data_IF_396011713961
#
_entry.id   IF_396011713961
#
_cell.length_a   1.000
_cell.length_b   1.000
_cell.length_c   1.000
_cell.angle_alpha   90.00
_cell.angle_beta   90.00
_cell.angle_gamma   90.00
#
_symmetry.space_group_name_H-M   'P 1'
#
loop_
_entity.id
_entity.type
_entity.pdbx_description
1 polymer ?
#
# COMPACT_ATOMS: atom_id res chain seq x y z
N UNK A 1 -48.64 -36.64 -22.82
CA UNK A 1 -48.06 -36.90 -21.68
C UNK A 1 -46.86 -35.57 -21.78
N UNK A 2 -46.21 -35.61 -22.33
CA UNK A 2 -44.85 -34.49 -23.22
C UNK A 2 -45.00 -33.19 -23.03
N UNK A 3 -45.61 -32.17 -22.87
CA UNK A 3 -45.82 -31.36 -23.03
C UNK A 3 -46.00 -30.65 -21.00
N UNK A 4 -46.66 -31.37 -20.59
CA UNK A 4 -46.26 -31.12 -19.27
C UNK A 4 -44.74 -31.42 -18.27
N UNK A 5 -44.57 -32.20 -18.60
CA UNK A 5 -42.81 -32.68 -18.45
C UNK A 5 -41.79 -31.41 -18.71
N UNK A 6 -42.37 -30.71 -19.51
CA UNK A 6 -41.34 -29.91 -20.14
C UNK A 6 -41.30 -28.08 -19.71
N UNK A 7 -42.58 -28.25 -19.17
CA UNK A 7 -43.17 -26.98 -18.47
C UNK A 7 -42.18 -26.74 -16.82
N UNK A 8 -42.30 -28.03 -16.27
CA UNK A 8 -41.49 -28.42 -14.94
C UNK A 8 -40.07 -28.17 -14.86
N UNK A 9 -39.23 -28.25 -16.14
CA UNK A 9 -37.86 -27.80 -16.32
C UNK A 9 -37.60 -26.36 -16.37
N UNK A 10 -38.65 -25.92 -16.86
CA UNK A 10 -37.88 -24.43 -17.47
C UNK A 10 -38.43 -23.78 -15.71
N UNK A 11 -39.20 -23.89 -15.15
CA UNK A 11 -39.23 -23.11 -13.57
C UNK A 11 -38.22 -23.22 -13.19
N UNK A 12 -37.73 -24.23 -13.03
CA UNK A 12 -36.53 -24.45 -12.09
C UNK A 12 -34.83 -23.90 -12.16
N UNK A 13 -34.92 -23.54 -13.36
CA UNK A 13 -34.14 -22.32 -14.11
C UNK A 13 -33.51 -21.50 -13.50
N UNK A 14 -34.78 -20.39 -13.11
CA UNK A 14 -34.86 -19.48 -12.37
C UNK A 14 -34.20 -18.43 -11.09
N UNK A 15 -33.91 -19.85 -9.74
CA UNK A 15 -33.61 -19.61 -8.64
C UNK A 15 -32.52 -19.78 -8.91
N UNK A 16 -31.50 -19.39 -9.05
CA UNK A 16 -29.75 -19.20 -9.33
C UNK A 16 -29.11 -17.49 -9.65
N UNK A 17 -30.15 -16.46 -9.41
CA UNK A 17 -28.90 -15.16 -8.52
C UNK A 17 -29.26 -15.17 -7.63
N UNK A 18 -27.85 -15.60 -6.63
CA UNK A 18 -27.80 -15.35 -5.65
C UNK A 18 -27.18 -13.96 -5.84
N UNK A 19 -28.47 -12.95 -5.14
CA UNK A 19 -27.76 -11.53 -4.99
C UNK A 19 -26.25 -11.74 -4.49
N UNK A 20 -25.03 -10.98 -4.59
CA UNK A 20 -24.13 -10.93 -4.22
C UNK A 20 -24.08 -9.86 -2.62
N UNK A 21 -23.84 -10.61 -1.69
CA UNK A 21 -23.92 -9.14 -0.41
C UNK A 21 -23.17 -8.92 -0.01
N UNK A 22 -23.76 -7.40 0.26
CA UNK A 22 -22.93 -6.43 0.82
C UNK A 22 -22.96 -6.11 2.30
N UNK A 23 -21.87 -5.38 2.24
CA UNK A 23 -22.35 -4.08 3.63
C UNK A 23 -23.21 -3.23 4.28
N UNK A 24 -24.03 -4.20 4.99
CA UNK A 24 -25.05 -2.77 5.49
C UNK A 24 -25.01 -2.86 6.79
N UNK A 25 -24.73 -1.32 7.68
CA UNK A 25 -24.60 -1.28 8.92
C UNK A 25 -25.76 -1.61 9.48
N UNK A 26 -25.84 -1.90 10.67
CA UNK A 26 -27.41 -2.25 11.77
C UNK A 26 -27.61 -0.47 12.12
N UNK A 27 -26.31 0.20 11.81
CA UNK A 27 -26.63 1.69 12.60
C UNK A 27 -25.74 2.79 11.85
N UNK A 28 -26.55 3.61 11.23
CA UNK A 28 -25.82 4.78 10.94
C UNK A 28 -25.58 5.90 11.41
N UNK A 29 -24.64 6.33 11.94
CA UNK A 29 -24.29 7.42 12.99
C UNK A 29 -24.13 8.91 12.27
N UNK A 30 -24.31 8.71 11.13
CA UNK A 30 -24.75 10.79 10.46
C UNK A 30 -23.59 10.41 9.15
N UNK A 31 -23.65 11.38 8.41
CA UNK A 31 -23.11 11.38 7.29
C UNK A 31 -21.22 12.66 7.61
N UNK A 32 -20.63 11.70 6.25
CA UNK A 32 -19.23 12.40 6.40
C UNK A 32 -19.19 12.98 4.82
N UNK A 33 -18.87 13.74 5.11
CA UNK A 33 -18.38 15.00 3.13
C UNK A 33 -17.07 14.93 3.23
N UNK A 34 -16.37 14.86 2.40
CA UNK A 34 -15.11 15.27 1.77
C UNK A 34 -15.36 16.53 1.30
N UNK A 35 -14.92 17.60 1.75
CA UNK A 35 -15.24 19.00 1.48
C UNK A 35 -14.05 19.99 0.63
N UNK A 36 -12.85 19.28 1.03
CA UNK A 36 -11.61 20.12 -0.12
C UNK A 36 -11.80 19.37 -0.97
N UNK A 37 -11.43 20.00 -2.00
CA UNK A 37 -10.72 19.65 -3.54
C UNK A 37 -9.76 19.49 -3.96
N UNK A 38 -9.45 18.57 -5.07
CA UNK A 38 -8.09 18.94 -5.87
C UNK A 38 -8.48 19.64 -6.93
N UNK A 39 -7.39 19.85 -7.77
CA UNK A 39 -7.28 20.32 -8.86
C UNK A 39 -7.98 19.65 -9.81
N UNK A 40 -7.47 18.20 -9.91
CA UNK A 40 -7.77 16.95 -10.74
C UNK A 40 -8.00 15.58 -10.01
N UNK A 41 -8.96 14.85 -10.92
CA UNK A 41 -9.24 13.54 -10.26
C UNK A 41 -7.70 12.74 -10.30
N UNK A 42 -7.14 12.12 -9.28
CA UNK A 42 -5.79 10.99 -9.25
C UNK A 42 -6.13 10.19 -10.67
N UNK A 43 -4.78 9.93 -10.88
CA UNK A 43 -4.58 9.39 -12.14
C UNK A 43 -4.16 7.89 -11.76
N UNK A 44 -2.71 8.20 -11.39
CA UNK A 44 -2.28 7.16 -10.48
C UNK A 44 -1.45 7.45 -9.22
N UNK A 45 -1.79 6.46 -8.32
CA UNK A 45 -0.95 6.26 -6.56
C UNK A 45 -0.10 4.97 -6.42
N UNK A 46 0.56 5.29 -5.52
CA UNK A 46 1.33 4.34 -4.74
C UNK A 46 1.51 4.40 -3.20
N UNK A 47 2.09 3.85 -2.52
CA UNK A 47 2.26 4.29 -1.02
C UNK A 47 2.80 5.47 -0.62
N UNK A 48 3.58 6.16 -1.78
CA UNK A 48 4.71 7.17 -1.09
C UNK A 48 3.76 7.97 -1.50
N UNK A 49 2.95 8.27 -2.62
CA UNK A 49 2.27 9.66 -3.42
C UNK A 49 1.41 9.02 -4.55
N UNK A 50 0.87 10.11 -5.25
CA UNK A 50 -0.15 10.02 -6.04
C UNK A 50 0.24 11.16 -6.71
N UNK A 51 -0.22 10.94 -8.36
CA UNK A 51 -0.63 12.08 -9.95
C UNK A 51 -1.40 12.52 -9.93
N UNK A 52 -1.80 13.50 -10.14
CA UNK A 52 -3.26 13.95 -10.98
C UNK A 52 -3.48 13.99 -12.34
N UNK A 53 -4.72 14.13 -12.90
CA UNK A 53 -4.86 14.28 -14.34
C UNK A 53 -4.13 15.43 -14.79
N UNK A 54 -4.37 16.08 -14.16
CA UNK A 54 -3.44 18.01 -13.91
C UNK A 54 -1.93 17.63 -14.03
N UNK A 55 -1.63 16.65 -13.94
CA UNK A 55 -0.04 15.71 -13.34
C UNK A 55 0.44 17.23 -12.15
N UNK A 56 -0.32 17.27 -11.51
CA UNK A 56 -0.19 17.72 -9.73
C UNK A 56 0.33 16.71 -9.00
N UNK A 57 1.17 17.03 -8.35
CA UNK A 57 1.97 15.52 -7.68
C UNK A 57 1.37 16.11 -5.98
N UNK A 58 0.93 14.54 -5.22
CA UNK A 58 0.85 14.31 -4.03
C UNK A 58 1.75 13.69 -3.25
N UNK A 59 2.40 13.92 -2.22
CA UNK A 59 3.02 12.80 -1.53
C UNK A 59 2.51 12.69 -0.16
N UNK A 60 3.13 11.65 0.63
CA UNK A 60 2.75 10.52 1.67
C UNK A 60 3.23 11.94 2.90
N UNK A 61 4.26 12.38 2.50
CA UNK A 61 4.77 13.07 4.05
C UNK A 61 4.47 14.74 3.39
N UNK A 62 4.09 15.51 2.35
CA UNK A 62 3.26 16.76 2.88
C UNK A 62 1.75 16.86 2.20
N UNK A 63 1.46 15.72 1.47
CA UNK A 63 0.08 15.44 0.72
C UNK A 63 0.06 16.65 -0.51
N UNK A 64 -0.58 17.53 -1.03
CA UNK A 64 -0.52 18.04 -1.72
C UNK A 64 0.81 19.22 -2.20
N UNK A 65 1.29 18.87 -3.18
CA UNK A 65 2.66 19.82 -3.27
C UNK A 65 2.44 20.45 -4.86
N UNK A 66 3.44 21.68 -4.61
CA UNK A 66 3.29 22.77 -5.88
C UNK A 66 3.79 22.24 -7.07
N UNK A 67 4.23 20.57 -7.01
CA UNK A 67 4.65 20.37 -8.16
C UNK A 67 3.71 19.88 -9.68
N UNK A 68 3.84 20.32 -10.59
CA UNK A 68 3.38 19.85 -11.84
C UNK A 68 4.30 18.98 -12.25
N UNK A 69 4.10 17.76 -13.04
CA UNK A 69 4.85 17.07 -13.37
C UNK A 69 4.87 16.95 -14.82
N UNK A 70 5.97 16.64 -15.68
CA UNK A 70 5.29 16.68 -17.42
C UNK A 70 5.17 14.85 -17.27
N UNK A 71 4.03 15.20 -19.09
CA UNK A 71 3.16 13.48 -18.84
C UNK A 71 3.56 12.52 -19.15
N UNK A 72 4.33 11.92 -18.70
CA UNK A 72 5.49 10.29 -18.73
C UNK A 72 6.13 10.11 -17.42
N UNK A 73 6.06 11.21 -16.87
CA UNK A 73 6.50 11.09 -14.83
C UNK A 73 5.74 10.00 -14.09
N UNK A 74 6.62 9.01 -13.69
CA UNK A 74 5.84 8.01 -12.64
C UNK A 74 6.64 8.44 -11.36
N UNK A 75 5.86 9.13 -10.23
CA UNK A 75 6.75 9.21 -8.96
C UNK A 75 7.59 7.86 -8.57
N UNK A 76 8.43 8.41 -7.99
CA UNK A 76 9.20 6.78 -7.25
C UNK A 76 8.91 7.23 -5.81
N UNK A 77 9.93 8.06 -5.63
CA UNK A 77 10.12 8.56 -4.20
C UNK A 77 10.32 9.63 -3.66
N UNK A 78 10.16 10.41 -2.73
CA UNK A 78 11.07 11.22 -2.26
C UNK A 78 11.94 11.20 -0.73
N UNK A 79 13.12 11.88 -1.19
CA UNK A 79 14.10 12.50 0.70
C UNK A 79 14.34 13.61 0.43
N UNK A 80 14.04 14.35 1.72
CA UNK A 80 13.99 15.99 1.78
C UNK A 80 13.02 16.69 0.75
N UNK A 81 13.84 17.32 0.44
CA UNK A 81 13.42 18.28 -0.78
C UNK A 81 13.39 18.11 -2.05
N UNK A 82 13.91 16.57 -2.48
CA UNK A 82 14.26 15.70 -3.73
C UNK A 82 13.17 14.78 -3.87
N UNK A 83 12.52 15.24 -5.08
CA UNK A 83 11.90 14.50 -5.67
C UNK A 83 12.67 13.43 -6.64
N UNK A 84 12.23 12.11 -6.80
CA UNK A 84 12.90 11.10 -7.93
C UNK A 84 11.52 10.21 -8.47
N UNK A 85 11.62 10.51 -9.89
CA UNK A 85 10.77 10.19 -10.99
C UNK A 85 11.31 9.48 -11.67
N UNK A 86 10.66 8.26 -12.74
CA UNK A 86 11.12 7.49 -13.49
C UNK A 86 10.24 7.96 -14.80
N UNK A 87 11.00 8.37 -16.04
CA UNK A 87 10.01 8.56 -17.40
C UNK A 87 9.99 7.40 -18.34
N UNK A 88 8.72 7.18 -18.92
CA UNK A 88 8.53 6.36 -19.17
C UNK A 88 9.20 4.71 -19.58
N UNK A 89 9.59 4.12 -18.50
CA UNK A 89 10.68 3.20 -17.92
C UNK A 89 12.30 3.40 -18.42
N UNK A 90 12.79 4.17 -18.77
CA UNK A 90 13.66 4.74 -19.36
C UNK A 90 15.09 5.50 -18.22
N UNK A 91 14.36 6.50 -18.10
CA UNK A 91 15.16 7.62 -17.23
C UNK A 91 14.73 7.79 -15.92
N UNK A 92 15.68 7.96 -15.14
CA UNK A 92 15.33 8.11 -13.63
C UNK A 92 15.66 9.72 -13.47
N UNK A 93 14.65 10.45 -13.28
CA UNK A 93 14.67 12.09 -13.45
C UNK A 93 14.42 12.80 -11.73
N UNK A 94 15.70 13.16 -11.20
CA UNK A 94 15.83 13.84 -9.97
C UNK A 94 15.83 15.51 -9.94
N UNK A 95 14.21 15.71 -9.59
CA UNK A 95 14.09 16.89 -9.37
C UNK A 95 14.61 17.47 -8.16
N UNK A 96 15.36 18.48 -7.59
CA UNK A 96 15.80 19.56 -6.08
C UNK A 96 15.27 20.68 -6.96
N UNK A 97 14.47 21.81 -5.92
CA UNK A 97 14.61 22.49 -6.59
C UNK A 97 13.96 22.90 -7.73
N UNK A 98 14.48 23.80 -8.90
CA UNK A 98 13.85 24.40 -10.15
C UNK A 98 15.17 23.11 -10.80
N UNK A 99 15.95 22.72 -10.21
CA UNK A 99 16.65 21.87 -10.92
C UNK A 99 16.48 20.34 -11.33
N UNK A 100 17.06 20.08 -12.88
CA UNK A 100 16.87 18.21 -13.11
C UNK A 100 17.58 17.76 -13.06
N UNK A 101 17.96 16.38 -12.69
CA UNK A 101 19.19 15.51 -13.36
C UNK A 101 18.57 14.47 -14.19
N UNK A 102 19.09 13.92 -14.97
CA UNK A 102 18.34 12.67 -15.55
C UNK A 102 19.85 11.81 -15.71
N UNK A 103 19.23 10.81 -15.59
CA UNK A 103 20.26 9.43 -15.33
C UNK A 103 19.63 8.11 -16.04
N UNK A 104 20.45 7.69 -17.42
CA UNK A 104 19.56 6.88 -18.13
C UNK A 104 19.41 5.37 -17.33
N UNK A 105 18.17 4.96 -17.61
CA UNK A 105 17.96 3.88 -17.08
C UNK A 105 16.98 3.26 -17.84
N UNK A 106 17.55 1.77 -18.33
CA UNK A 106 16.30 0.87 -18.98
C UNK A 106 15.60 -0.04 -18.86
N UNK A 107 15.21 0.23 -17.63
CA UNK A 107 14.59 -1.48 -16.78
C UNK A 107 13.07 -0.23 -15.85
N UNK A 108 11.99 -0.50 -16.03
CA UNK A 108 10.68 -0.13 -15.07
C UNK A 108 11.10 -0.81 -13.54
N UNK A 109 11.01 0.79 -13.13
CA UNK A 109 11.33 0.95 -11.54
C UNK A 109 9.79 0.30 -11.13
N UNK A 110 9.57 -0.66 -9.98
CA UNK A 110 8.31 -0.79 -9.35
C UNK A 110 8.39 0.08 -8.48
N UNK A 111 8.81 0.09 -7.33
CA UNK A 111 9.44 0.65 -5.92
C UNK A 111 11.02 1.22 -6.05
N UNK A 112 10.90 2.37 -5.40
CA UNK A 112 12.13 2.93 -4.60
C UNK A 112 12.01 3.27 -3.56
N UNK A 113 13.11 3.44 -3.25
CA UNK A 113 13.14 4.43 -2.08
C UNK A 113 15.06 5.52 -1.94
N UNK A 114 14.95 6.49 -1.33
CA UNK A 114 15.83 7.20 -1.35
C UNK A 114 16.58 7.88 -0.51
N UNK A 115 17.41 7.89 0.21
CA UNK A 115 18.32 8.46 1.44
C UNK A 115 19.83 9.10 1.12
N UNK A 116 19.78 10.61 1.36
CA UNK A 116 21.32 11.03 0.45
C UNK A 116 22.00 11.04 -0.62
N UNK A 117 22.70 10.30 -0.96
CA UNK A 117 23.04 9.56 -1.98
C UNK A 117 22.55 8.59 -3.13
N UNK A 118 21.92 7.85 -1.57
CA UNK A 118 21.74 6.02 -1.50
C UNK A 118 20.59 6.15 -2.78
N UNK A 119 20.03 5.35 -3.38
CA UNK A 119 18.67 5.18 -4.18
C UNK A 119 18.59 3.77 -4.31
N UNK A 120 17.55 3.12 -3.91
CA UNK A 120 17.39 1.53 -3.49
C UNK A 120 16.27 1.37 -4.48
N UNK A 121 16.01 0.29 -5.65
CA UNK A 121 14.98 0.17 -6.35
C UNK A 121 14.56 -1.39 -6.13
N UNK A 122 13.29 -1.37 -6.27
CA UNK A 122 13.04 -2.98 -7.08
C UNK A 122 12.37 -2.76 -8.78
N UNK A 123 12.66 -3.74 -9.56
CA UNK A 123 13.03 -3.68 -10.98
C UNK A 123 11.68 -4.70 -11.06
N UNK A 124 10.91 -4.57 -12.64
CA UNK A 124 9.84 -5.07 -12.72
C UNK A 124 10.24 -6.62 -13.13
N UNK A 125 11.70 -6.79 -13.11
CA UNK A 125 11.61 -8.41 -13.68
C UNK A 125 12.58 -9.28 -12.04
N UNK A 126 11.65 -8.66 -10.94
CA UNK A 126 12.52 -8.75 -9.58
C UNK A 126 14.03 -8.47 -9.63
N UNK A 127 14.58 -7.39 -10.15
CA UNK A 127 15.76 -7.72 -9.68
C UNK A 127 16.04 -6.28 -8.69
N UNK A 128 17.14 -6.68 -7.97
CA UNK A 128 17.14 -5.24 -6.82
C UNK A 128 18.56 -4.77 -7.26
N UNK A 129 18.23 -3.41 -7.24
CA UNK A 129 19.57 -2.37 -7.30
C UNK A 129 19.53 -1.37 -5.91
N UNK A 130 20.63 -1.30 -5.77
CA UNK A 130 21.52 -0.14 -5.27
C UNK A 130 22.61 1.07 -5.88
N UNK A 131 22.07 2.24 -6.46
CA UNK A 131 22.46 3.15 -6.84
C UNK A 131 23.35 4.29 -6.06
N UNK A 132 24.18 4.79 -6.66
CA UNK A 132 24.60 5.83 -5.47
C UNK A 132 24.46 7.02 -7.02
N UNK A 133 23.69 7.84 -6.30
CA UNK A 133 23.44 9.05 -7.33
C UNK A 133 24.57 10.30 -6.97
N UNK A 134 25.59 10.12 -6.37
CA UNK A 134 26.86 10.96 -6.53
C UNK A 134 27.83 10.20 -7.46
N UNK A 135 27.75 8.93 -7.15
CA UNK A 135 29.07 8.40 -7.92
C UNK A 135 28.25 7.98 -9.33
N UNK A 136 26.84 8.64 -9.68
CA UNK A 136 26.31 8.11 -10.89
C UNK A 136 26.68 6.63 -11.44
N UNK A 137 26.34 5.68 -10.37
CA UNK A 137 26.72 4.16 -10.65
C UNK A 137 26.41 3.35 -9.90
N UNK A 138 26.27 2.15 -10.31
CA UNK A 138 25.23 0.90 -9.80
C UNK A 138 26.32 0.17 -9.09
N UNK A 139 26.49 0.12 -7.48
CA UNK A 139 26.76 -0.48 -6.55
C UNK A 139 26.56 -1.78 -6.19
N UNK A 140 25.14 -2.12 -6.82
CA UNK A 140 24.89 -3.76 -6.51
C UNK A 140 23.84 -4.02 -7.32
N UNK A 141 23.56 -5.12 -8.05
CA UNK A 141 22.58 -5.13 -8.86
C UNK A 141 22.29 -7.00 -8.62
N UNK A 142 21.22 -7.69 -7.91
CA UNK A 142 21.18 -8.83 -7.84
C UNK A 142 19.30 -9.49 -8.75
N UNK A 143 19.64 -10.41 -9.63
CA UNK A 143 18.61 -10.56 -10.06
C UNK A 143 17.81 -11.99 -9.31
N UNK A 144 16.76 -11.74 -9.08
CA UNK A 144 16.02 -12.74 -8.98
C UNK A 144 14.29 -13.65 -9.72
N UNK A 145 14.11 -14.75 -9.36
CA UNK A 145 13.22 -15.50 -10.05
C UNK A 145 12.04 -14.15 -10.29
N UNK A 146 11.38 -14.22 -11.24
CA UNK A 146 10.40 -13.36 -11.58
C UNK A 146 9.02 -13.88 -11.29
N UNK A 147 8.23 -13.24 -10.37
CA UNK A 147 6.95 -13.26 -9.70
C UNK A 147 5.94 -13.04 -10.67
N UNK A 148 5.36 -14.55 -10.94
CA UNK A 148 3.96 -14.51 -11.90
C UNK A 148 2.97 -13.42 -12.12
N UNK A 149 2.34 -13.66 -10.63
CA UNK A 149 1.48 -12.19 -10.88
C UNK A 149 1.91 -11.62 -8.96
N UNK A 150 1.74 -9.91 -9.45
CA UNK A 150 2.14 -9.36 -8.36
C UNK A 150 0.63 -8.66 -7.77
N UNK A 151 0.59 -8.16 -6.83
CA UNK A 151 -0.24 -6.96 -6.09
C UNK A 151 0.19 -5.21 -6.20
N UNK A 152 -0.63 -4.82 -6.90
CA UNK A 152 -0.68 -3.37 -6.83
C UNK A 152 0.19 -2.65 -5.94
N UNK A 153 -0.11 -3.16 -4.93
CA UNK A 153 0.67 -2.27 -3.28
C UNK A 153 2.03 -3.11 -3.46
N UNK A 154 2.96 -2.21 -3.45
CA UNK A 154 4.54 -2.96 -3.30
C UNK A 154 4.68 -1.86 -1.79
N UNK A 155 5.69 -2.82 -1.24
CA UNK A 155 6.64 -1.72 -0.12
C UNK A 155 7.92 -1.26 -0.91
N UNK A 156 8.06 -0.29 -0.29
CA UNK A 156 9.42 0.42 -0.74
C UNK A 156 10.62 0.17 0.08
N UNK A 157 11.89 -0.26 -0.46
CA UNK A 157 13.22 -0.56 0.45
C UNK A 157 12.87 0.13 1.27
N UNK A 158 13.98 -0.18 2.49
CA UNK A 158 14.17 0.86 3.56
C UNK A 158 16.15 1.18 3.89
N UNK A 159 16.47 2.25 3.25
CA UNK A 159 17.89 2.30 3.64
C UNK A 159 18.17 3.36 5.10
N UNK A 160 18.96 2.46 5.77
CA UNK A 160 19.60 2.96 6.82
C UNK A 160 21.08 3.21 6.93
N UNK A 161 21.80 3.33 7.45
CA UNK A 161 23.26 3.96 7.34
C UNK A 161 24.15 2.84 6.92
N UNK A 162 23.43 0.98 7.68
CA UNK A 162 24.56 0.40 7.75
C UNK A 162 23.84 -0.31 6.32
N UNK A 163 22.25 -0.95 6.03
CA UNK A 163 21.94 -1.43 5.60
C UNK A 163 20.45 -1.15 4.58
N UNK A 164 20.76 -2.02 3.17
CA UNK A 164 19.97 -1.65 2.48
C UNK A 164 18.48 -2.47 2.80
N UNK A 165 16.72 -2.52 3.23
CA UNK A 165 16.43 -3.58 3.05
C UNK A 165 15.33 -3.57 2.11
N UNK A 166 15.21 -4.73 0.94
CA UNK A 166 14.43 -5.28 -0.05
C UNK A 166 13.60 -5.67 0.17
N UNK A 167 12.59 -5.26 -0.08
CA UNK A 167 11.33 -6.18 -0.06
C UNK A 167 11.29 -6.82 -1.72
N UNK A 168 11.54 -8.39 -1.82
CA UNK A 168 11.29 -8.56 -3.15
C UNK A 168 9.78 -8.86 -3.72
N UNK A 169 9.50 -9.60 -4.56
CA UNK A 169 8.20 -9.57 -5.65
C UNK A 169 7.66 -11.07 -4.88
N UNK A 170 8.71 -12.13 -4.43
CA UNK A 170 8.54 -13.21 -4.23
C UNK A 170 8.06 -13.39 -2.75
N UNK A 171 8.13 -12.02 -2.19
CA UNK A 171 7.33 -12.89 -0.53
C UNK A 171 8.86 -13.12 0.40
N UNK A 172 9.89 -12.18 0.10
CA UNK A 172 11.13 -12.24 0.98
C UNK A 172 11.91 -10.95 1.12
N UNK A 173 12.22 -11.00 2.58
CA UNK A 173 12.97 -9.39 2.43
C UNK A 173 14.38 -9.67 2.70
N UNK A 174 15.31 -8.97 1.81
CA UNK A 174 16.73 -9.42 1.64
C UNK A 174 17.34 -8.46 2.70
N UNK A 175 18.29 -7.96 2.88
CA UNK A 175 19.16 -7.90 3.76
C UNK A 175 20.55 -7.63 2.91
N UNK A 176 20.58 -6.24 2.53
CA UNK A 176 22.15 -5.87 1.91
C UNK A 176 23.03 -5.01 2.65
N UNK A 177 24.25 -5.36 2.97
CA UNK A 177 25.19 -5.05 4.06
C UNK A 177 25.92 -4.06 3.10
N UNK A 178 25.93 -2.08 3.22
CA UNK A 178 26.19 -1.50 2.64
C UNK A 178 27.72 -1.70 2.95
N UNK A 179 28.27 -1.97 4.09
CA UNK A 179 29.98 -1.83 3.61
C UNK A 179 30.68 -3.36 3.12
N UNK A 180 30.00 -4.43 3.66
CA UNK A 180 30.32 -5.71 2.77
C UNK A 180 29.75 -5.90 1.27
N UNK A 181 28.79 -4.89 1.13
CA UNK A 181 28.82 -4.77 -0.72
C UNK A 181 28.19 -6.50 -0.86
N UNK A 182 27.41 -7.06 0.62
CA UNK A 182 26.28 -8.29 -0.17
C UNK A 182 25.24 -8.12 0.53
N UNK A 183 24.34 -8.95 0.48
CA UNK A 183 23.11 -9.75 0.88
C UNK A 183 23.92 -10.65 2.25
N UNK A 184 23.53 -10.13 3.27
CA UNK A 184 23.90 -11.05 4.29
C UNK A 184 22.55 -11.66 4.96
N UNK A 185 21.42 -11.62 4.51
CA UNK A 185 20.20 -12.44 5.31
C UNK A 185 19.36 -12.54 4.02
N UNK A 186 18.53 -13.38 3.73
CA UNK A 186 16.81 -13.48 3.67
C UNK A 186 16.10 -14.13 4.02
N UNK A 187 15.06 -13.51 4.53
CA UNK A 187 14.09 -14.13 5.49
C UNK A 187 12.35 -14.19 4.24
N UNK A 188 12.31 -15.27 4.20
CA UNK A 188 11.20 -15.62 3.55
C UNK A 188 9.41 -15.20 4.57
N UNK A 189 8.94 -14.60 4.30
CA UNK A 189 8.05 -13.36 5.04
C UNK A 189 6.94 -14.54 4.16
N UNK A 190 6.86 -15.35 2.96
CA UNK A 190 5.33 -16.22 2.63
C UNK A 190 5.68 -17.08 1.40
N UNK A 191 5.55 -18.27 1.03
CA UNK A 191 5.76 -18.91 -0.09
C UNK A 191 4.45 -19.19 -1.15
N UNK A 192 3.25 -18.26 -0.83
CA UNK A 192 2.48 -18.44 -2.23
C UNK A 192 2.79 -18.37 -3.33
N UNK A 193 2.00 -19.33 -4.84
CA UNK A 193 2.45 -18.57 -5.76
C UNK A 193 2.00 -17.69 -6.60
N UNK A 194 0.96 -16.93 -6.07
CA UNK A 194 0.74 -15.85 -6.77
C UNK A 194 0.82 -14.88 -5.75
N UNK A 195 0.50 -12.90 -5.76
CA UNK A 195 0.61 -11.95 -5.36
C UNK A 195 1.05 -11.95 -4.14
N UNK A 196 2.33 -12.87 -3.86
CA UNK A 196 3.06 -12.90 -2.83
C UNK A 196 4.31 -11.49 -2.56
N UNK A 197 4.53 -10.59 -3.89
CA UNK A 197 4.97 -9.47 -2.95
C UNK A 197 4.86 -8.81 -1.76
N UNK A 198 5.69 -8.46 -0.92
CA UNK A 198 5.78 -7.73 -0.33
C UNK A 198 5.19 -6.15 -0.15
N UNK A 199 3.37 -6.27 0.37
CA UNK A 199 3.07 -5.28 0.15
C UNK A 199 3.42 -3.91 1.41
N UNK A 200 3.75 -4.71 2.41
CA UNK A 200 4.12 -3.18 3.48
C UNK A 200 5.24 -3.66 4.13
N UNK A 201 6.27 -2.55 4.49
CA UNK A 201 7.01 -3.09 5.37
C UNK A 201 7.35 -1.64 6.09
N UNK A 202 7.71 -1.99 7.68
CA UNK A 202 7.92 -1.12 8.73
C UNK A 202 9.35 -1.74 9.22
N UNK A 203 10.65 -0.49 9.44
CA UNK A 203 11.55 -1.01 9.92
C UNK A 203 11.46 -0.15 10.87
N UNK A 204 12.48 -0.26 12.00
CA UNK A 204 12.77 0.46 12.71
C UNK A 204 14.03 -0.21 13.83
N UNK A 205 15.26 0.45 14.11
CA UNK A 205 16.14 -0.50 15.19
C UNK A 205 16.41 -2.03 15.00
N UNK A 206 15.75 -2.81 15.78
CA UNK A 206 16.00 -4.31 15.76
C UNK A 206 15.13 -4.61 15.55
N UNK A 207 13.10 -4.42 15.03
CA UNK A 207 11.83 -4.73 14.78
C UNK A 207 11.66 -4.54 12.97
N UNK A 208 11.56 -5.74 12.81
CA UNK A 208 11.46 -5.42 11.37
C UNK A 208 9.90 -5.91 10.75
N UNK A 209 8.69 -5.22 10.71
CA UNK A 209 7.41 -5.96 10.11
C UNK A 209 7.44 -5.93 8.62
N UNK A 210 6.92 -6.94 7.98
CA UNK A 210 6.90 -7.34 7.12
C UNK A 210 5.42 -8.32 6.44
N UNK A 211 4.61 -7.33 5.52
CA UNK A 211 3.38 -8.22 5.23
C UNK A 211 3.44 -8.70 3.27
N UNK A 212 2.99 -9.88 3.61
CA UNK A 212 2.08 -10.18 1.66
C UNK A 212 0.60 -9.82 1.96
N UNK A 213 0.07 -10.62 1.05
CA UNK A 213 -1.20 -10.53 0.62
C UNK A 213 -1.99 -11.48 1.81
N UNK A 214 -1.13 -12.31 2.59
CA UNK A 214 -1.84 -13.34 3.15
C UNK A 214 -0.91 -13.67 4.65
N UNK A 215 -0.03 -13.13 4.69
CA UNK A 215 0.62 -13.11 5.87
C UNK A 215 1.67 -11.75 6.33
N UNK A 216 1.57 -11.65 7.23
CA UNK A 216 2.38 -11.09 8.26
C UNK A 216 3.46 -11.51 9.33
N UNK A 217 4.84 -10.73 8.84
CA UNK A 217 5.89 -11.46 9.60
C UNK A 217 6.53 -10.33 10.99
N UNK A 218 6.65 -10.16 12.01
CA UNK A 218 7.45 -9.09 12.62
C UNK A 218 8.64 -10.11 13.45
N UNK A 219 9.74 -9.30 12.67
CA UNK A 219 11.48 -9.85 13.31
C UNK A 219 11.92 -9.06 14.34
N UNK A 220 12.17 -9.49 15.79
CA UNK A 220 12.56 -8.58 16.53
C UNK A 220 14.05 -9.51 17.24
N UNK A 221 15.20 -9.07 17.07
CA UNK A 221 16.36 -9.81 17.32
C UNK A 221 15.88 -10.58 17.45
N UNK A 222 16.19 -11.40 15.87
CA UNK A 222 16.23 -12.47 15.03
C UNK A 222 15.22 -13.06 15.24
N UNK A 223 14.24 -13.48 16.19
CA UNK A 223 13.09 -13.69 16.54
C UNK A 223 11.56 -13.78 15.78
N UNK A 224 10.97 -14.10 14.91
CA UNK A 224 10.16 -14.40 14.21
C UNK A 224 8.75 -15.08 14.47
N UNK A 225 7.90 -13.76 14.66
CA UNK A 225 6.44 -13.88 14.27
C UNK A 225 5.76 -14.02 13.52
N UNK A 226 4.45 -14.55 13.29
CA UNK A 226 3.62 -14.73 11.95
C UNK A 226 2.36 -14.57 12.31
N UNK A 227 1.55 -14.05 11.35
CA UNK A 227 0.10 -13.88 11.78
C UNK A 227 -0.65 -14.51 10.47
N UNK A 228 -0.95 -15.26 10.21
CA UNK A 228 -2.04 -15.67 8.82
C UNK A 228 -3.58 -15.10 8.43
N UNK A 229 -3.57 -14.10 7.45
CA UNK A 229 -4.87 -13.51 7.54
C UNK A 229 -4.71 -12.82 5.61
N UNK A 230 -5.79 -12.88 5.19
CA UNK A 230 -6.21 -12.05 3.89
C UNK A 230 -6.21 -10.43 4.22
N UNK A 231 -5.01 -9.99 3.65
CA UNK A 231 -5.12 -8.90 3.22
C UNK A 231 -5.60 -7.80 2.86
N UNK A 232 -6.38 -6.94 3.39
CA UNK A 232 -6.61 -5.79 2.27
C UNK A 232 -5.26 -4.90 2.70
N UNK A 233 -5.19 -4.29 3.87
CA UNK A 233 -3.89 -3.19 4.30
C UNK A 233 -3.48 -3.44 5.61
N UNK A 234 -2.48 -2.86 5.80
CA UNK A 234 -1.85 -2.96 7.31
C UNK A 234 -0.78 -1.59 7.74
N UNK A 235 -0.79 -1.52 9.12
CA UNK A 235 -0.31 -0.12 9.54
C UNK A 235 0.29 -0.60 10.95
N UNK A 236 1.60 -0.24 10.97
CA UNK A 236 2.19 -0.37 12.58
C UNK A 236 2.02 1.47 13.03
N UNK A 237 1.68 1.00 14.03
CA UNK A 237 1.36 2.76 14.78
C UNK A 237 1.23 2.34 16.67
N UNK A 238 1.98 3.21 17.06
CA UNK A 238 2.02 3.38 18.74
C UNK A 238 2.28 1.39 19.53
N UNK A 239 3.21 0.91 18.52
CA UNK A 239 4.02 -0.37 18.81
C UNK A 239 2.51 -1.55 18.90
N UNK A 240 2.06 -1.01 17.94
CA UNK A 240 0.56 -2.38 17.28
C UNK A 240 0.12 -2.40 15.90
N UNK A 241 0.02 -3.61 15.60
CA UNK A 241 -0.23 -3.59 13.95
C UNK A 241 -1.88 -3.44 13.89
N UNK A 242 -2.36 -2.78 13.14
CA UNK A 242 -3.75 -2.66 12.59
C UNK A 242 -3.52 -3.42 11.36
N UNK A 243 -4.66 -4.24 11.09
CA UNK A 243 -5.56 -4.76 9.82
C UNK A 243 -6.91 -4.70 9.30
N UNK A 244 -6.80 -4.42 8.34
CA UNK A 244 -7.98 -4.86 7.14
C UNK A 244 -8.16 -6.17 6.87
N UNK A 245 -8.35 -6.97 6.71
CA UNK A 245 -9.11 -8.11 5.93
C UNK A 245 -9.96 -7.92 4.98
N UNK A 246 -9.60 -9.03 4.02
CA UNK A 246 -10.68 -9.25 3.03
C UNK A 246 -12.39 -9.90 3.68
N UNK A 247 -12.03 -10.36 4.68
CA UNK A 247 -13.22 -10.62 5.26
C UNK A 247 -14.12 -9.72 5.96
N UNK A 248 -13.44 -7.95 6.15
CA UNK A 248 -14.35 -7.06 6.66
C UNK A 248 -13.66 -7.02 8.09
N UNK A 249 -12.84 -7.46 8.44
CA UNK A 249 -12.12 -7.58 9.96
C UNK A 249 -11.39 -6.32 10.14
N UNK A 250 -10.96 -5.82 10.95
CA UNK A 250 -10.60 -4.88 11.72
C UNK A 250 -9.71 -5.20 12.76
N UNK A 251 -8.26 -5.90 12.88
CA UNK A 251 -7.61 -6.33 13.68
C UNK A 251 -6.85 -5.39 14.44
N UNK A 252 -6.39 -5.67 15.91
CA UNK A 252 -5.65 -5.00 16.56
C UNK A 252 -4.38 -6.07 17.16
N UNK A 253 -3.41 -6.05 16.76
CA UNK A 253 -2.30 -7.08 17.11
C UNK A 253 -1.09 -6.26 17.74
N UNK A 254 -0.42 -6.51 19.07
CA UNK A 254 0.44 -6.53 19.20
C UNK A 254 1.71 -6.30 18.50
N UNK A 255 3.22 -6.07 18.87
CA UNK A 255 4.25 -6.16 18.13
C UNK A 255 4.29 -7.09 17.81
N UNK A 256 4.48 -8.57 18.65
CA UNK A 256 4.57 -9.74 18.26
C UNK A 256 3.39 -10.37 17.51
N UNK A 257 2.74 -9.59 17.20
CA UNK A 257 1.52 -10.39 16.42
C UNK A 257 0.65 -11.20 16.81
N UNK A 258 0.29 -11.05 18.30
CA UNK A 258 -0.65 -11.75 18.81
C UNK A 258 -2.17 -11.04 18.71
N UNK A 259 -2.99 -11.67 18.67
CA UNK A 259 -4.56 -10.44 18.26
C UNK A 259 -4.68 -10.20 20.20
N UNK A 260 -5.05 -9.14 19.81
CA UNK A 260 -5.52 -8.11 21.16
C UNK A 260 -6.82 -8.09 21.31
N UNK A 261 -7.77 -7.65 19.72
CA UNK A 261 -8.79 -7.46 19.62
C UNK A 261 -9.38 -7.68 18.11
N UNK A 262 -10.48 -7.65 18.11
CA UNK A 262 -11.21 -7.56 16.27
C UNK A 262 -12.74 -7.26 16.68
N UNK A 263 -12.97 -6.54 15.43
CA UNK A 263 -14.24 -5.92 15.03
C UNK A 263 -14.56 -6.42 13.78
N UNK A 264 -15.79 -7.02 13.37
CA UNK A 264 -16.19 -7.20 12.17
C UNK A 264 -17.41 -7.17 12.09
N UNK A 265 -17.05 -6.13 10.46
CA UNK A 265 -18.12 -5.65 9.31
C UNK A 265 -18.66 -6.92 8.39
N UNK A 266 -19.52 -7.50 8.53
CA UNK A 266 -19.88 -8.61 7.14
C UNK A 266 -19.65 -7.77 6.23
N UNK A 267 -19.24 -8.81 4.93
CA UNK A 267 -19.43 -8.11 3.96
C UNK A 267 -18.66 -6.87 3.71
N UNK A 268 -18.08 -6.11 4.29
CA UNK A 268 -17.58 -5.05 4.17
C UNK A 268 -16.28 -4.69 3.47
N UNK A 269 -15.88 -4.41 2.64
CA UNK A 269 -14.95 -3.82 1.56
C UNK A 269 -13.94 -2.74 2.16
N UNK A 270 -13.25 -2.78 2.80
CA UNK A 270 -11.99 -1.70 3.56
C UNK A 270 -11.07 -1.56 2.76
N UNK A 271 -10.76 -0.28 2.64
CA UNK A 271 -9.61 0.23 1.98
C UNK A 271 -9.04 1.51 2.68
N UNK A 272 -7.74 1.73 2.67
CA UNK A 272 -7.07 3.02 3.53
C UNK A 272 -7.24 3.01 4.92
N UNK A 273 -6.22 3.20 5.44
CA UNK A 273 -5.71 3.08 6.75
C UNK A 273 -5.32 4.74 7.08
N UNK A 274 -5.82 5.80 8.46
CA UNK A 274 -5.75 6.65 8.78
C UNK A 274 -5.95 6.71 10.09
N UNK A 275 -5.18 6.99 10.98
CA UNK A 275 -5.41 7.56 12.29
C UNK A 275 -4.65 8.71 13.17
N UNK A 276 -5.94 9.02 13.55
CA UNK A 276 -6.10 10.52 13.96
C UNK A 276 -6.76 10.58 15.21
N UNK A 277 -6.51 11.35 16.74
CA UNK A 277 -6.94 11.38 17.74
C UNK A 277 -7.56 10.06 18.39
N UNK A 278 -6.66 9.29 18.44
CA UNK A 278 -7.33 7.82 18.98
C UNK A 278 -7.96 7.15 18.05
N UNK A 279 -8.33 7.15 17.31
CA UNK A 279 -9.44 7.00 15.81
C UNK A 279 -8.75 6.14 14.94
N UNK A 280 -9.16 5.37 14.21
CA UNK A 280 -8.57 4.34 12.77
C UNK A 280 -10.31 4.47 12.08
N UNK A 281 -9.73 5.52 10.90
CA UNK A 281 -10.30 5.71 10.05
C UNK A 281 -10.35 4.98 8.67
N UNK A 282 -11.23 3.86 7.72
CA UNK A 282 -10.93 3.47 6.69
C UNK A 282 -12.78 3.70 6.20
N UNK A 283 -12.20 3.76 4.39
CA UNK A 283 -13.21 3.57 3.78
C UNK A 283 -13.45 2.29 3.44
N UNK A 284 -15.27 2.17 3.67
CA UNK A 284 -15.89 1.00 2.92
C UNK A 284 -16.63 1.48 1.53
N UNK A 285 -16.21 0.37 0.30
CA UNK A 285 -16.41 0.38 -0.82
C UNK A 285 -17.87 0.92 -1.28
N UNK A 286 -19.15 0.17 -0.50
CA UNK A 286 -20.49 0.43 -0.38
C UNK A 286 -20.48 2.16 -0.18
N UNK A 287 -19.89 3.18 0.26
CA UNK A 287 -20.20 4.28 0.00
C UNK A 287 -20.30 4.75 1.54
N UNK A 288 -19.81 4.23 2.59
CA UNK A 288 -19.00 4.51 3.91
C UNK A 288 -17.88 4.71 4.63
N UNK A 289 -17.82 5.57 6.03
CA UNK A 289 -16.38 5.83 6.41
C UNK A 289 -16.54 5.32 7.35
N UNK A 290 -15.73 4.42 8.21
CA UNK A 290 -15.94 3.80 9.54
C UNK A 290 -15.20 4.24 10.14
N UNK A 291 -15.10 4.87 11.47
CA UNK A 291 -14.31 5.55 12.39
C UNK A 291 -14.34 4.73 13.46
N UNK A 292 -13.42 3.90 14.09
CA UNK A 292 -13.31 2.80 14.85
C UNK A 292 -11.87 3.82 16.42
N UNK A 293 -13.19 4.01 17.76
CA UNK A 293 -12.47 4.43 17.97
C UNK A 293 -11.75 3.65 19.32
N UNK A 294 -10.26 3.80 18.93
CA UNK A 294 -8.94 2.60 19.55
C UNK A 294 -8.75 2.58 20.81
N UNK A 295 -9.66 3.20 21.75
CA UNK A 295 -10.01 3.40 23.09
C UNK A 295 -11.18 1.91 23.65
N UNK A 296 -12.26 2.01 22.94
CA UNK A 296 -13.55 1.24 23.23
C UNK A 296 -13.31 -0.12 22.26
N UNK A 297 -12.63 0.02 21.26
CA UNK A 297 -12.45 -0.42 19.62
C UNK A 297 -14.11 -0.55 19.26
N UNK A 298 -14.69 0.31 19.37
CA UNK A 298 -16.12 0.41 19.36
C UNK A 298 -16.15 0.92 17.26
N UNK A 299 -16.54 0.54 16.53
CA UNK A 299 -16.97 0.83 14.99
C UNK A 299 -18.29 1.77 15.37
N UNK A 300 -17.94 3.13 14.41
CA UNK A 300 -18.83 4.36 14.22
C UNK A 300 -19.07 4.00 12.05
N UNK A 301 -19.99 4.58 12.15
CA UNK A 301 -20.40 4.09 10.05
C UNK A 301 -21.04 5.13 10.50
N UNK A 302 -20.67 6.01 9.05
CA UNK A 302 -20.93 7.55 8.82
C UNK A 302 -21.15 7.05 7.33
N UNK A 303 -22.30 7.53 6.57
CA UNK A 303 -22.24 7.39 5.57
C UNK A 303 -21.69 8.53 4.98
N UNK A 304 -21.03 8.32 3.65
CA UNK A 304 -20.13 9.24 2.62
C UNK A 304 -21.03 9.25 1.14
N UNK A 305 -20.80 10.08 0.46
CA UNK A 305 -21.58 10.41 -0.81
C UNK A 305 -20.56 10.18 -2.03
N UNK A 306 -19.44 9.33 -1.73
CA UNK A 306 -18.17 9.29 -2.91
C UNK A 306 -18.76 8.13 -3.75
N UNK A 307 -18.14 8.87 -5.13
CA UNK A 307 -18.51 7.95 -6.31
C UNK A 307 -17.63 6.53 -6.40
N UNK A 308 -18.38 5.56 -6.39
CA UNK A 308 -17.90 4.09 -6.34
C UNK A 308 -16.64 3.86 -7.35
N UNK A 309 -15.54 3.04 -6.93
CA UNK A 309 -14.78 2.46 -8.12
C UNK A 309 -13.78 3.85 -8.32
N UNK A 310 -13.52 5.06 -7.34
CA UNK A 310 -12.20 5.43 -8.06
C UNK A 310 -11.12 5.57 -7.01
N UNK A 311 -10.10 6.13 -7.63
CA UNK A 311 -8.78 5.96 -7.12
C UNK A 311 -8.70 6.54 -5.48
N UNK A 312 -7.74 5.95 -4.48
CA UNK A 312 -7.80 6.61 -3.41
C UNK A 312 -5.85 6.25 -2.95
N UNK A 313 -5.43 7.31 -2.32
CA UNK A 313 -4.46 7.90 -2.09
C UNK A 313 -4.55 8.11 -0.45
N UNK A 314 -4.34 7.92 0.30
CA UNK A 314 -4.01 8.34 1.40
C UNK A 314 -2.49 8.51 2.35
N UNK A 315 -2.34 9.82 3.32
CA UNK A 315 -1.16 9.46 4.04
C UNK A 315 -1.35 9.86 5.90
N UNK A 316 -0.76 10.41 6.32
CA UNK A 316 -0.70 10.11 7.62
C UNK A 316 -1.80 10.60 8.29
N UNK A 317 -2.88 11.43 7.62
CA UNK A 317 -4.28 11.83 8.82
C UNK A 317 -4.93 12.13 7.41
N UNK A 318 -4.75 12.12 6.15
CA UNK A 318 -5.79 12.73 5.00
C UNK A 318 -6.29 11.48 4.48
N UNK A 319 -7.37 11.28 3.70
CA UNK A 319 -7.60 10.66 2.78
C UNK A 319 -7.93 11.54 1.46
N UNK A 320 -7.25 11.04 0.03
CA UNK A 320 -7.48 11.60 -0.97
C UNK A 320 -8.22 10.27 -2.07
N UNK A 321 -9.32 10.98 -2.32
CA UNK A 321 -10.42 10.08 -3.02
C UNK A 321 -10.78 10.83 -4.42
N UNK A 322 -10.28 10.29 -5.51
CA UNK A 322 -10.60 10.90 -6.68
C UNK A 322 -10.33 12.50 -6.47
N UNK A 323 -11.13 13.40 -7.20
CA UNK A 323 -10.77 14.63 -6.57
C UNK A 323 -11.53 15.56 -5.68
N UNK A 324 -11.75 14.79 -4.43
CA UNK A 324 -11.72 15.23 -2.78
C UNK A 324 -10.97 14.71 -1.81
N UNK A 325 -10.49 15.70 -0.95
CA UNK A 325 -9.98 14.61 0.39
C UNK A 325 -10.30 15.34 1.47
N UNK A 326 -10.47 14.46 2.72
CA UNK A 326 -10.74 14.73 3.67
C UNK A 326 -9.45 14.82 4.77
N UNK A 327 -8.83 15.48 5.70
CA UNK A 327 -8.48 15.58 6.73
C UNK A 327 -8.57 15.35 7.75
N UNK A 328 -8.45 14.46 8.60
CA UNK A 328 -8.60 14.41 10.29
C UNK A 328 -7.65 14.83 11.07
N UNK A 329 -8.05 15.15 11.85
CA UNK A 329 -7.10 16.75 12.83
C UNK A 329 -7.16 15.79 14.20
#
# INVERSE_FOLDING_TARGET
MIHRVVFCICVCALVGCSSKKHFEPKVINGEVTFENKLPSPIKNANRLGAVLKDNTLLTFEQGRTPIVLESQYKFLTQDKAKYIFQKACKDIVIMKSDTLQTIPFDTCILSASAKDSKLAMILNDNTLVYYDLKARAEIFSQKYPAALAINAYLASPHITDKYIIFPDLEGKILIYDIAQNKIIKDILISSDKFFNNVIYMYSQEHYLLAATAKRISAIIDDKSFKYDVDLRDVLFFNNKVYVLSIEGEILELDHTLKLLRKVRLPFAVLSGMVIANNTLYTLEKGGYLIALDLGEFAPMVYKNHLSKKKSLFYNRDTFFYDKVYKRFE
#
